data_IF_689548655385
#
_entry.id   IF_689548655385
#
_cell.length_a   1.000
_cell.length_b   1.000
_cell.length_c   1.000
_cell.angle_alpha   90.00
_cell.angle_beta   90.00
_cell.angle_gamma   90.00
#
_symmetry.space_group_name_H-M   'P 1'
#
loop_
_entity.id
_entity.type
_entity.pdbx_description
1 polymer ?
#
# COMPACT_ATOMS: atom_id res chain seq x y z
N UNK A 1 -57.99 -7.56 -27.80
CA UNK A 1 -58.04 -7.76 -26.58
C UNK A 1 -57.17 -9.32 -26.78
N UNK A 2 -56.13 -9.50 -26.38
CA UNK A 2 -55.21 -9.17 -25.17
C UNK A 2 -53.78 -9.43 -25.36
N UNK A 3 -52.70 -8.33 -24.95
CA UNK A 3 -51.59 -8.21 -25.37
C UNK A 3 -50.92 -9.21 -23.87
N UNK A 4 -50.07 -10.21 -23.50
CA UNK A 4 -49.66 -10.77 -22.72
C UNK A 4 -47.93 -10.23 -22.70
N UNK A 5 -48.27 -9.45 -21.80
CA UNK A 5 -46.18 -8.39 -21.76
C UNK A 5 -45.65 -9.99 -20.55
N UNK A 6 -44.96 -9.93 -21.21
CA UNK A 6 -43.50 -11.23 -20.96
C UNK A 6 -43.12 -10.13 -20.31
N UNK A 7 -43.07 -10.10 -18.89
CA UNK A 7 -42.27 -9.25 -17.80
C UNK A 7 -41.17 -10.33 -17.63
N UNK A 8 -39.46 -10.06 -18.19
CA UNK A 8 -38.39 -10.50 -17.56
C UNK A 8 -38.05 -10.18 -16.37
N UNK A 9 -38.39 -11.01 -15.30
CA UNK A 9 -37.28 -11.05 -13.92
C UNK A 9 -36.38 -11.12 -14.15
N UNK A 10 -34.88 -10.43 -14.68
CA UNK A 10 -33.58 -10.68 -14.04
C UNK A 10 -33.40 -10.97 -12.91
N UNK A 11 -33.56 -11.75 -11.83
CA UNK A 11 -33.45 -11.87 -10.34
C UNK A 11 -31.63 -11.13 -10.40
N UNK A 12 -31.08 -10.18 -10.00
CA UNK A 12 -30.22 -9.74 -9.59
C UNK A 12 -29.61 -11.39 -8.92
N UNK A 13 -29.00 -12.03 -9.11
CA UNK A 13 -27.98 -12.88 -8.07
C UNK A 13 -27.07 -11.89 -7.32
N UNK A 14 -27.76 -11.05 -6.01
CA UNK A 14 -26.71 -10.70 -5.36
C UNK A 14 -26.10 -11.91 -4.59
N UNK A 15 -25.02 -12.46 -5.49
CA UNK A 15 -24.03 -13.30 -4.53
C UNK A 15 -23.40 -12.73 -3.25
N UNK A 16 -23.64 -13.33 -2.02
CA UNK A 16 -23.55 -12.69 -1.09
C UNK A 16 -21.87 -13.09 -0.90
N UNK A 17 -21.39 -12.00 -0.52
CA UNK A 17 -20.09 -11.82 -0.67
C UNK A 17 -19.72 -12.69 0.45
N UNK A 18 -19.88 -14.01 0.20
CA UNK A 18 -19.00 -15.40 1.30
C UNK A 18 -17.79 -14.43 2.02
N UNK A 19 -17.48 -14.06 3.08
CA UNK A 19 -15.93 -13.77 3.66
C UNK A 19 -15.30 -14.70 3.41
N UNK A 20 -14.61 -14.90 2.57
CA UNK A 20 -13.49 -15.90 2.71
C UNK A 20 -12.29 -16.20 3.94
N UNK A 21 -12.36 -16.42 4.56
CA UNK A 21 -11.11 -16.24 4.92
C UNK A 21 -9.57 -17.02 4.88
N UNK A 22 -8.49 -16.68 5.25
CA UNK A 22 -7.60 -17.57 4.75
C UNK A 22 -7.12 -18.24 6.13
N UNK A 23 -7.52 -19.00 5.94
CA UNK A 23 -7.61 -20.32 7.23
C UNK A 23 -6.53 -20.69 7.10
N UNK A 24 -5.98 -21.10 8.03
CA UNK A 24 -4.27 -22.02 8.59
C UNK A 24 -4.40 -23.20 7.46
N UNK A 25 -5.39 -24.03 6.47
CA UNK A 25 -5.54 -24.86 5.77
C UNK A 25 -4.85 -24.11 4.48
N UNK A 26 -6.18 -23.36 4.19
CA UNK A 26 -6.45 -23.04 3.03
C UNK A 26 -5.10 -22.28 2.39
N UNK A 27 -3.72 -21.79 3.56
CA UNK A 27 -2.53 -21.43 2.86
C UNK A 27 -1.73 -22.15 1.79
N UNK A 28 -2.12 -23.11 2.42
CA UNK A 28 -1.18 -24.24 2.01
C UNK A 28 -1.34 -24.74 0.36
N UNK A 29 -2.62 -24.30 0.19
CA UNK A 29 -3.11 -25.00 -1.57
C UNK A 29 -2.33 -23.36 -2.51
N UNK A 30 -1.93 -22.04 -1.40
CA UNK A 30 -1.78 -20.75 -2.00
C UNK A 30 -0.32 -20.85 -1.67
N UNK A 31 0.57 -21.81 -1.14
CA UNK A 31 2.29 -21.92 -0.91
C UNK A 31 3.31 -22.79 -1.66
N UNK A 32 3.73 -21.70 -2.63
CA UNK A 32 4.85 -22.49 -3.70
C UNK A 32 6.00 -23.19 -2.32
N UNK A 33 7.22 -23.78 -2.74
CA UNK A 33 8.17 -24.59 -2.85
C UNK A 33 9.41 -23.25 -2.05
N UNK A 34 9.06 -22.20 -2.49
CA UNK A 34 10.01 -20.99 -1.86
C UNK A 34 9.41 -20.22 -0.76
N UNK A 35 8.10 -20.62 0.13
CA UNK A 35 7.20 -19.83 1.16
C UNK A 35 6.78 -18.87 0.42
N UNK A 36 6.59 -18.76 -1.00
CA UNK A 36 5.22 -17.36 -1.14
C UNK A 36 4.17 -17.89 -1.02
N UNK A 37 3.55 -16.82 -0.78
CA UNK A 37 1.80 -16.97 -0.78
C UNK A 37 1.42 -16.14 -1.69
N UNK A 38 0.89 -16.65 -2.80
CA UNK A 38 -0.06 -16.05 -3.70
C UNK A 38 -1.52 -16.25 -3.66
N UNK A 39 -2.14 -14.81 -3.10
CA UNK A 39 -3.81 -14.85 -3.11
C UNK A 39 -4.18 -14.01 -4.55
N UNK A 40 -3.77 -13.31 -5.31
CA UNK A 40 -3.65 -12.49 -5.99
C UNK A 40 -4.75 -12.81 -6.98
N UNK A 41 -5.68 -11.98 -7.04
CA UNK A 41 -7.30 -12.36 -7.55
C UNK A 41 -8.13 -13.33 -6.72
N UNK A 42 -8.07 -13.71 -5.55
CA UNK A 42 -8.80 -14.87 -4.77
C UNK A 42 -9.99 -14.11 -3.98
N UNK A 43 -10.98 -14.18 -3.78
CA UNK A 43 -11.94 -14.23 -3.27
C UNK A 43 -11.52 -13.74 -1.64
N UNK A 44 -10.58 -14.17 -0.66
CA UNK A 44 -10.32 -13.70 0.29
C UNK A 44 -10.58 -12.27 1.09
N UNK A 45 -11.05 -11.88 1.63
CA UNK A 45 -10.93 -10.98 2.49
C UNK A 45 -10.81 -10.78 4.06
N UNK A 46 -9.98 -11.69 4.71
CA UNK A 46 -8.95 -11.78 5.41
C UNK A 46 -7.83 -12.66 5.87
N UNK A 47 -6.93 -12.01 6.48
CA UNK A 47 -6.17 -12.44 6.63
C UNK A 47 -5.77 -12.78 7.81
N UNK A 48 -5.06 -13.98 8.78
CA UNK A 48 -5.32 -14.16 10.15
C UNK A 48 -4.28 -13.51 10.96
N UNK A 49 -4.12 -13.15 11.82
CA UNK A 49 -3.33 -12.50 13.09
C UNK A 49 -2.34 -13.59 13.04
N UNK A 50 -0.73 -13.22 13.62
CA UNK A 50 -0.02 -13.99 13.62
C UNK A 50 0.60 -14.81 12.37
N UNK A 51 -0.26 -14.54 11.25
CA UNK A 51 0.45 -15.49 9.88
C UNK A 51 1.86 -15.50 9.41
N UNK A 52 3.31 -16.02 9.46
CA UNK A 52 4.11 -16.17 9.23
C UNK A 52 4.39 -16.22 7.66
N UNK A 53 4.91 -15.44 6.55
CA UNK A 53 5.33 -15.81 5.18
C UNK A 53 6.70 -16.17 4.89
N UNK A 54 6.90 -16.86 4.84
CA UNK A 54 8.83 -17.62 4.17
C UNK A 54 9.06 -16.71 3.50
N UNK A 55 8.35 -16.70 2.24
CA UNK A 55 8.94 -15.85 1.06
C UNK A 55 7.84 -14.23 1.27
N UNK A 56 7.42 -14.10 0.31
CA UNK A 56 6.69 -12.82 -0.90
C UNK A 56 5.16 -13.54 -0.07
N UNK A 57 4.46 -12.15 -0.18
CA UNK A 57 2.58 -11.95 -0.41
C UNK A 57 2.33 -11.46 -0.92
N UNK A 58 1.33 -12.00 -1.92
CA UNK A 58 0.74 -11.64 -2.79
C UNK A 58 -0.54 -11.29 -2.45
N UNK A 59 -1.46 -10.12 -2.45
CA UNK A 59 -2.52 -10.25 -2.16
C UNK A 59 -2.72 -8.90 -3.30
N UNK A 60 -2.69 -8.79 -4.40
CA UNK A 60 -3.29 -7.90 -5.41
C UNK A 60 -4.48 -8.27 -5.95
N UNK A 61 -5.03 -7.35 -6.21
CA UNK A 61 -6.92 -7.54 -6.80
C UNK A 61 -7.52 -8.64 -5.60
N UNK A 62 -7.08 -8.26 -4.83
CA UNK A 62 -8.24 -9.50 -3.31
C UNK A 62 -9.20 -8.31 -2.82
N UNK A 63 -10.15 -8.56 -2.25
CA UNK A 63 -11.18 -7.96 -1.03
C UNK A 63 -10.59 -7.54 -0.05
N UNK A 64 -9.16 -8.44 0.16
CA UNK A 64 -8.59 -8.26 1.67
C UNK A 64 -8.55 -7.01 2.31
N UNK A 65 -9.03 -6.09 3.15
CA UNK A 65 -9.16 -4.70 3.44
C UNK A 65 -8.09 -4.36 4.79
N UNK A 66 -7.86 -5.23 5.37
CA UNK A 66 -6.75 -5.13 6.12
C UNK A 66 -5.07 -6.49 6.54
N UNK A 67 -4.69 -5.54 6.77
CA UNK A 67 -3.22 -6.27 7.60
C UNK A 67 -3.42 -6.69 9.09
N UNK A 68 -3.44 -7.75 9.36
CA UNK A 68 -3.42 -8.26 10.41
C UNK A 68 -2.25 -7.88 11.40
N UNK A 69 -2.69 -7.87 13.16
CA UNK A 69 -1.57 -7.96 14.04
C UNK A 69 -0.39 -9.10 13.86
N UNK A 70 0.75 -8.64 13.91
CA UNK A 70 1.87 -10.00 14.06
C UNK A 70 1.92 -10.93 12.56
N UNK A 71 1.47 -10.19 11.48
CA UNK A 71 2.23 -10.61 10.07
C UNK A 71 3.57 -9.90 10.35
N UNK A 72 4.36 -11.33 9.20
CA UNK A 72 5.75 -11.14 9.38
C UNK A 72 5.83 -12.06 7.87
N UNK A 73 6.49 -10.97 7.09
CA UNK A 73 6.28 -11.46 5.48
C UNK A 73 8.08 -11.27 6.00
N UNK A 74 8.90 -12.44 5.45
CA UNK A 74 10.07 -12.48 5.00
C UNK A 74 10.86 -12.48 3.84
N UNK A 75 9.31 -12.18 2.79
CA UNK A 75 10.03 -11.32 1.57
C UNK A 75 9.37 -9.84 1.09
N UNK A 76 8.57 -9.46 0.17
CA UNK A 76 8.21 -8.53 -0.22
C UNK A 76 6.37 -8.96 -0.15
N UNK A 77 5.69 -7.33 0.08
CA UNK A 77 4.62 -7.44 0.09
C UNK A 77 4.36 -7.03 -1.29
N UNK A 78 3.43 -7.39 -2.09
CA UNK A 78 2.38 -6.98 -3.15
C UNK A 78 0.93 -6.64 -3.29
N UNK A 79 0.28 -6.01 -2.66
CA UNK A 79 -1.08 -5.39 -3.09
C UNK A 79 -1.59 -4.49 -3.60
N UNK A 80 -1.23 -4.90 -4.93
CA UNK A 80 -1.64 -4.01 -6.38
C UNK A 80 -2.88 -3.77 -6.66
N UNK A 81 -3.80 -2.91 -6.69
CA UNK A 81 -5.51 -2.68 -7.15
C UNK A 81 -5.93 -3.95 -6.46
N UNK A 82 -5.50 -3.43 -5.02
CA UNK A 82 -6.26 -4.64 -3.43
C UNK A 82 -7.49 -3.38 -2.88
N UNK A 83 -8.17 -4.20 -2.42
CA UNK A 83 -9.10 -3.67 -1.60
C UNK A 83 -8.37 -3.31 -0.09
N UNK A 84 -6.72 -3.16 -0.05
CA UNK A 84 -6.19 -2.96 1.15
C UNK A 84 -6.56 -1.52 1.52
N UNK A 85 -7.25 -1.37 3.14
CA UNK A 85 -7.42 -0.14 3.44
C UNK A 85 -6.75 0.17 4.61
N UNK A 86 -6.53 -0.77 5.35
CA UNK A 86 -5.37 -1.11 7.27
C UNK A 86 -4.53 -1.33 7.01
N UNK A 87 -3.54 -1.24 7.83
CA UNK A 87 -2.64 -2.00 8.13
C UNK A 87 -2.06 -1.96 9.66
N UNK A 88 -2.51 -2.77 10.14
CA UNK A 88 -2.12 -2.73 11.68
C UNK A 88 -0.96 -2.68 12.14
N UNK A 89 -0.61 -2.02 13.67
CA UNK A 89 0.79 -2.07 14.15
C UNK A 89 1.40 -3.33 14.08
N UNK A 90 2.53 -3.40 14.44
CA UNK A 90 3.51 -4.55 14.12
C UNK A 90 3.47 -5.07 13.38
N UNK A 91 2.80 -4.65 12.36
CA UNK A 91 3.31 -5.95 10.60
C UNK A 91 4.72 -5.60 10.46
N UNK A 92 5.29 -6.74 9.98
CA UNK A 92 7.07 -6.84 9.54
C UNK A 92 6.69 -7.05 7.41
N UNK A 93 7.81 -6.53 6.77
CA UNK A 93 8.14 -7.10 5.78
C UNK A 93 9.48 -6.85 5.50
N UNK A 94 10.25 -7.89 5.13
CA UNK A 94 11.61 -7.77 5.12
C UNK A 94 12.03 -7.57 3.94
N UNK A 95 11.28 -7.22 3.04
CA UNK A 95 11.53 -7.09 1.51
C UNK A 95 10.71 -5.29 1.77
N UNK A 96 10.46 -5.01 -0.04
CA UNK A 96 9.92 -3.98 -0.20
C UNK A 96 8.13 -4.15 -0.10
N UNK A 97 7.10 -2.53 0.11
CA UNK A 97 5.62 -2.76 -0.41
C UNK A 97 5.38 -2.39 -1.07
N UNK A 98 4.83 -3.01 -2.39
CA UNK A 98 3.82 -2.34 -3.38
C UNK A 98 2.95 -2.59 -3.19
N UNK A 99 1.83 -0.84 -3.04
CA UNK A 99 0.79 -0.68 -2.81
C UNK A 99 -0.13 -0.02 -4.17
N UNK A 100 0.19 -0.10 -4.89
CA UNK A 100 0.26 1.10 -5.74
C UNK A 100 -1.64 0.28 -6.26
N UNK A 101 -2.71 1.74 -6.51
CA UNK A 101 -3.69 1.49 -6.89
C UNK A 101 -4.88 1.08 -5.59
N UNK A 102 -4.14 0.77 -4.31
CA UNK A 102 -4.69 0.07 -3.24
C UNK A 102 -5.92 1.19 -2.54
N UNK A 103 -6.45 0.98 -1.24
CA UNK A 103 -7.31 1.71 -0.69
C UNK A 103 -6.69 2.48 0.84
N UNK A 104 -5.20 2.27 0.65
CA UNK A 104 -4.94 3.07 2.07
C UNK A 104 -4.47 4.73 2.04
N UNK A 105 -5.64 5.06 2.85
CA UNK A 105 -5.45 6.19 3.55
C UNK A 105 -4.49 6.82 4.15
N UNK A 106 -4.19 5.51 4.70
CA UNK A 106 -2.56 6.39 5.76
C UNK A 106 -1.82 5.34 6.14
N UNK A 107 -0.60 5.80 5.98
CA UNK A 107 0.32 4.67 6.79
C UNK A 107 0.21 5.15 8.27
N UNK A 108 0.40 3.41 8.84
CA UNK A 108 0.64 3.38 9.91
C UNK A 108 1.83 3.71 10.79
N UNK A 109 1.79 4.22 12.29
CA UNK A 109 3.19 3.66 12.95
C UNK A 109 3.39 2.30 13.66
N UNK A 110 4.61 1.88 13.40
CA UNK A 110 5.03 0.71 14.10
C UNK A 110 5.18 -0.82 13.03
N UNK A 111 4.75 -0.17 11.69
CA UNK A 111 5.77 -1.12 10.34
C UNK A 111 7.06 -0.93 10.44
N UNK A 112 7.26 -1.88 10.60
CA UNK A 112 8.85 -2.53 10.08
C UNK A 112 8.85 -2.73 8.53
N UNK A 113 9.45 -1.97 7.26
CA UNK A 113 9.46 -2.61 6.24
C UNK A 113 10.96 -2.14 6.25
N UNK A 114 11.54 -3.12 4.77
CA UNK A 114 12.84 -3.46 4.93
C UNK A 114 13.26 -2.56 3.36
N UNK A 115 12.45 -2.73 2.27
CA UNK A 115 12.85 -1.93 1.23
C UNK A 115 12.15 -0.76 0.84
N UNK A 116 11.47 -0.64 -0.58
CA UNK A 116 11.05 0.72 -0.90
C UNK A 116 9.20 0.12 -0.49
N UNK A 117 8.53 1.48 -0.52
CA UNK A 117 7.59 1.72 -0.33
C UNK A 117 7.00 2.53 -1.48
N UNK A 118 5.61 2.19 -2.03
CA UNK A 118 4.97 2.39 -3.23
C UNK A 118 3.87 2.37 -2.92
N UNK A 119 3.58 3.80 -2.49
CA UNK A 119 2.02 4.43 -2.33
C UNK A 119 0.82 4.94 -3.64
N UNK A 120 1.67 4.85 -4.77
CA UNK A 120 0.85 5.19 -6.28
C UNK A 120 -0.52 5.22 -6.18
N UNK A 121 -1.13 6.10 -6.58
CA UNK A 121 -2.70 5.93 -6.65
C UNK A 121 -3.38 5.55 -5.75
N UNK A 122 -2.92 6.05 -4.39
CA UNK A 122 -3.65 5.69 -3.44
C UNK A 122 -4.64 6.71 -2.48
N UNK A 123 -5.54 6.36 -2.14
CA UNK A 123 -6.54 7.72 -1.40
C UNK A 123 -5.83 8.59 0.26
N UNK A 124 -4.43 8.16 -0.19
CA UNK A 124 -3.46 8.45 0.97
C UNK A 124 -3.22 9.92 1.18
N UNK A 125 -4.17 10.19 2.45
CA UNK A 125 -3.86 11.91 3.13
C UNK A 125 -2.83 12.25 4.49
N UNK A 126 -2.27 10.94 4.41
CA UNK A 126 -1.18 11.50 5.81
C UNK A 126 0.07 9.96 5.80
N UNK A 127 1.02 10.05 6.40
CA UNK A 127 2.28 9.54 6.56
C UNK A 127 2.53 9.44 8.34
N UNK A 128 3.39 8.74 8.89
CA UNK A 128 3.30 9.41 10.36
C UNK A 128 4.67 9.79 10.54
N UNK A 129 4.95 10.64 11.65
CA UNK A 129 6.10 11.59 12.02
C UNK A 129 7.24 10.19 11.98
N UNK A 130 8.03 11.10 11.47
CA UNK A 130 9.70 10.50 11.82
C UNK A 130 9.42 9.03 10.77
N UNK A 131 8.45 8.81 9.59
CA UNK A 131 8.91 7.53 8.69
C UNK A 131 10.17 7.55 8.64
N UNK A 132 10.69 6.41 8.26
CA UNK A 132 11.63 6.12 7.19
C UNK A 132 11.54 4.72 6.05
N UNK A 133 12.07 5.33 4.93
CA UNK A 133 11.87 4.20 4.12
C UNK A 133 13.32 3.75 3.56
N UNK A 134 13.80 2.67 3.94
CA UNK A 134 15.20 1.89 3.32
C UNK A 134 15.28 1.96 2.00
N UNK A 135 14.66 2.14 0.99
CA UNK A 135 15.23 2.30 -0.32
C UNK A 135 13.91 3.43 -0.65
N UNK A 136 13.53 3.42 -1.91
CA UNK A 136 12.20 4.50 -2.56
C UNK A 136 11.27 4.86 -2.00
N UNK A 137 10.85 6.15 -1.97
CA UNK A 137 9.26 6.47 -1.49
C UNK A 137 8.31 7.12 -2.93
N UNK A 138 7.23 6.60 -2.98
CA UNK A 138 6.33 6.56 -4.19
C UNK A 138 5.07 7.40 -3.63
N UNK A 139 4.59 8.08 -3.35
CA UNK A 139 3.05 9.07 -3.15
C UNK A 139 2.87 9.36 -4.55
N UNK A 140 2.88 8.92 -5.86
CA UNK A 140 2.41 9.68 -6.98
C UNK A 140 0.95 9.68 -7.10
N UNK A 141 0.30 11.04 -7.24
CA UNK A 141 -1.34 10.79 -7.83
C UNK A 141 -1.53 10.43 -6.52
N UNK A 142 -1.32 10.79 -5.21
CA UNK A 142 -2.14 10.94 -4.03
C UNK A 142 -3.00 11.86 -3.19
N UNK A 143 -3.57 12.25 -2.62
CA UNK A 143 -4.06 13.69 -1.92
C UNK A 143 -3.49 14.21 -1.13
N UNK A 144 -2.27 13.20 -0.29
CA UNK A 144 -1.01 13.96 0.50
C UNK A 144 -1.36 15.59 0.29
N UNK A 145 -0.77 16.21 1.26
CA UNK A 145 -0.93 18.01 1.29
C UNK A 145 0.39 18.25 1.72
N UNK A 146 0.79 17.35 2.71
CA UNK A 146 1.91 17.35 3.43
C UNK A 146 2.99 16.21 3.93
N UNK A 147 4.33 15.89 3.65
CA UNK A 147 5.21 14.82 4.19
C UNK A 147 5.21 14.98 5.58
N UNK A 148 5.39 14.31 6.66
CA UNK A 148 5.87 13.98 8.21
C UNK A 148 7.43 14.69 8.13
N UNK A 149 7.19 15.73 9.13
CA UNK A 149 8.76 16.23 9.97
C UNK A 149 9.45 14.94 10.47
N UNK A 150 10.76 14.97 9.89
CA UNK A 150 12.04 14.02 10.20
C UNK A 150 11.70 13.00 9.21
N UNK A 151 11.10 12.91 7.56
CA UNK A 151 10.88 12.05 6.86
C UNK A 151 12.67 11.77 6.69
N UNK A 152 12.84 10.16 6.29
CA UNK A 152 13.95 9.78 6.07
C UNK A 152 13.53 9.13 4.70
N UNK A 153 14.21 8.91 3.35
CA UNK A 153 14.11 8.42 2.52
C UNK A 153 15.73 7.56 1.92
N UNK A 154 16.00 6.64 1.98
CA UNK A 154 17.19 6.34 2.05
C UNK A 154 17.50 5.95 0.71
N UNK A 155 16.45 5.96 -0.16
CA UNK A 155 16.41 5.74 -1.77
C UNK A 155 16.03 7.70 -2.27
N UNK A 156 15.13 7.25 -3.28
CA UNK A 156 14.89 8.33 -4.04
C UNK A 156 13.16 8.66 -3.92
N UNK A 157 12.73 10.16 -3.58
CA UNK A 157 11.27 10.38 -3.79
C UNK A 157 10.51 10.94 -4.72
N UNK A 158 9.37 10.02 -4.98
CA UNK A 158 8.67 10.38 -6.07
C UNK A 158 7.32 10.96 -5.57
N UNK A 159 7.21 12.29 -6.14
CA UNK A 159 5.79 13.24 -5.48
C UNK A 159 5.00 13.37 -6.82
N UNK A 160 4.86 13.08 -8.01
CA UNK A 160 4.65 13.97 -9.19
C UNK A 160 2.79 13.43 -8.93
N UNK A 161 2.14 14.27 -9.43
CA UNK A 161 0.55 14.50 -9.56
C UNK A 161 0.05 14.71 -8.19
N UNK A 162 1.09 14.18 -7.00
CA UNK A 162 0.01 14.87 -5.43
C UNK A 162 -0.44 15.99 -5.21
N UNK A 163 -0.87 16.69 -4.25
CA UNK A 163 -1.33 17.54 -3.61
C UNK A 163 -0.34 18.20 -2.61
N UNK A 164 0.93 18.05 -2.53
CA UNK A 164 2.17 17.98 -2.20
C UNK A 164 2.63 19.50 -3.01
N UNK A 165 2.22 20.93 -1.29
CA UNK A 165 2.73 21.78 -1.93
C UNK A 165 3.65 22.32 -0.89
N UNK A 166 4.36 21.94 -0.04
CA UNK A 166 5.09 21.88 1.10
C UNK A 166 5.88 20.89 1.29
N UNK A 167 7.45 20.98 1.85
CA UNK A 167 7.65 20.26 2.47
C UNK A 167 8.17 20.81 3.98
N UNK A 168 8.43 19.35 4.91
CA UNK A 168 8.68 19.80 6.25
C UNK A 168 9.87 20.58 6.42
N UNK A 169 10.03 21.08 7.67
CA UNK A 169 11.24 21.78 7.92
C UNK A 169 12.36 21.35 7.78
N UNK A 170 12.59 19.64 8.50
CA UNK A 170 13.64 18.71 8.35
C UNK A 170 13.09 17.63 7.77
N UNK A 171 14.05 17.28 6.62
CA UNK A 171 13.86 16.15 6.04
C UNK A 171 15.54 15.12 5.24
N UNK A 172 15.44 14.24 4.90
CA UNK A 172 16.12 13.01 4.17
C UNK A 172 15.81 12.56 3.66
N UNK A 173 16.69 12.95 1.75
CA UNK A 173 16.37 11.96 0.91
C UNK A 173 18.18 11.44 0.17
N UNK A 174 18.29 10.59 0.81
CA UNK A 174 19.80 10.22 0.25
C UNK A 174 19.45 9.97 -1.61
N UNK A 175 18.88 9.70 -2.21
CA UNK A 175 18.75 9.93 -3.27
C UNK A 175 18.31 11.18 -3.68
N UNK A 176 17.62 11.23 -5.70
CA UNK A 176 17.26 12.17 -5.58
C UNK A 176 15.02 12.65 -5.29
N UNK A 177 14.65 13.69 -5.78
CA UNK A 177 13.33 14.48 -5.68
C UNK A 177 12.65 14.29 -6.96
N UNK A 178 11.96 13.59 -7.33
CA UNK A 178 11.43 13.97 -8.30
C UNK A 178 9.61 14.51 -8.10
N UNK A 179 9.52 15.52 -8.45
CA UNK A 179 8.80 16.62 -8.56
C UNK A 179 7.11 16.24 -9.51
N UNK A 180 7.66 15.32 -10.55
CA UNK A 180 6.95 15.10 -11.44
C UNK A 180 5.44 16.41 -11.66
N UNK A 181 6.15 17.62 -11.84
CA UNK A 181 5.05 18.74 -12.09
C UNK A 181 4.20 19.24 -10.83
N UNK A 182 4.40 18.92 -9.82
CA UNK A 182 4.10 19.03 -8.47
C UNK A 182 4.73 20.69 -8.39
N UNK A 183 3.89 21.43 -7.79
CA UNK A 183 4.46 23.40 -7.57
C UNK A 183 5.12 23.50 -6.25
N UNK A 184 6.23 22.86 -5.59
CA UNK A 184 6.45 23.30 -4.28
C UNK A 184 7.30 24.59 -3.85
N UNK A 185 6.57 25.26 -2.84
CA UNK A 185 6.27 26.76 -2.62
C UNK A 185 6.96 26.87 -1.35
N UNK A 186 7.37 25.61 -0.10
CA UNK A 186 8.27 25.63 0.93
C UNK A 186 8.94 24.29 0.93
N UNK A 187 10.39 24.46 0.84
CA UNK A 187 11.66 23.62 0.80
C UNK A 187 11.90 23.60 2.37
N UNK A 188 12.38 22.76 2.56
CA UNK A 188 13.01 22.31 4.20
C UNK A 188 14.22 23.29 4.42
N UNK A 189 14.14 23.77 5.98
CA UNK A 189 15.16 24.60 6.29
C UNK A 189 16.64 23.54 6.41
N UNK A 190 16.18 22.69 6.92
CA UNK A 190 17.23 21.60 7.09
C UNK A 190 16.82 19.94 5.84
N UNK A 191 17.37 20.62 4.75
CA UNK A 191 17.13 19.45 3.96
C UNK A 191 18.80 18.41 3.58
N UNK A 192 18.95 17.27 4.02
CA UNK A 192 20.14 16.43 3.39
C UNK A 192 19.43 15.69 2.26
N UNK A 193 20.53 16.31 1.12
CA UNK A 193 19.84 15.28 -0.04
C UNK A 193 21.20 14.93 -0.78
N UNK A 194 21.04 13.41 -1.40
CA UNK A 194 22.10 13.10 -2.05
C UNK A 194 22.07 12.93 -3.45
N UNK A 195 21.43 13.07 -3.97
CA UNK A 195 21.00 13.29 -5.33
C UNK A 195 20.38 14.89 -5.81
N UNK A 196 19.93 15.28 -7.07
CA UNK A 196 19.43 16.15 -6.98
C UNK A 196 17.80 16.17 -7.08
N UNK A 197 17.06 17.84 -7.46
CA UNK A 197 15.73 17.87 -7.22
C UNK A 197 15.67 17.43 -8.53
N UNK A 198 14.41 17.26 -9.49
CA UNK A 198 14.12 16.81 -10.53
C UNK A 198 12.76 17.15 -10.98
N UNK A 199 12.51 18.12 -12.13
CA UNK A 199 11.14 18.59 -11.97
C UNK A 199 10.13 17.63 -12.41
#
# INVERSE_FOLDING_TARGET
MRALLLLLALTAFSSSSIAYELDYYAKFGHTDNYGNIDLRNKPYTTIPDGLVVKGNLNISQTPITKLPRGLDVQGSLEATNSALKTIRPGVKVKGYANLLGSKIERWPRGVKLGGYLNLTDNPLTSLPARLRVKGDLSVIRTPLTELPEGLIVDGNLYIGGSKLTKFPDTMTVKGNIFLGGNRVTKWPTNLTLGGAVAP
#
